data_IF_413753211673
#
_entry.id   IF_413753211673
#
_cell.length_a   1.000
_cell.length_b   1.000
_cell.length_c   1.000
_cell.angle_alpha   90.00
_cell.angle_beta   90.00
_cell.angle_gamma   90.00
#
_symmetry.space_group_name_H-M   'P 1'
#
loop_
_entity.id
_entity.type
_entity.pdbx_description
1 polymer ?
#
# COMPACT_ATOMS: atom_id res chain seq x y z
N UNK A 1 -22.76 18.11 27.05
CA UNK A 1 -21.22 18.64 27.43
C UNK A 1 -21.09 16.66 27.20
N UNK A 2 -19.99 16.30 26.10
CA UNK A 2 -19.88 14.72 25.10
C UNK A 2 -18.53 14.75 26.14
N UNK A 3 -18.67 13.45 27.40
CA UNK A 3 -18.12 13.29 28.21
C UNK A 3 -16.51 12.32 27.09
N UNK A 4 -15.63 12.68 26.67
CA UNK A 4 -14.70 11.98 26.31
C UNK A 4 -14.12 10.96 26.97
N UNK A 5 -14.81 9.86 27.05
CA UNK A 5 -14.77 8.24 27.50
C UNK A 5 -13.31 8.05 27.25
N UNK A 6 -12.22 8.23 28.21
CA UNK A 6 -10.77 7.79 27.92
C UNK A 6 -10.88 6.25 28.14
N UNK A 7 -11.29 5.58 27.45
CA UNK A 7 -10.94 4.12 27.43
C UNK A 7 -9.78 3.53 27.33
N UNK A 8 -9.44 3.04 28.56
CA UNK A 8 -7.61 2.99 28.89
C UNK A 8 -7.54 1.61 27.62
N UNK A 9 -7.51 1.76 26.50
CA UNK A 9 -7.35 1.04 25.51
C UNK A 9 -5.80 0.30 25.54
N UNK A 10 -5.01 -1.11 26.14
CA UNK A 10 -4.56 -1.65 26.07
C UNK A 10 -4.08 -2.33 25.00
N UNK A 11 -3.01 -2.04 24.16
CA UNK A 11 -2.24 -3.02 23.27
C UNK A 11 -2.24 -4.23 23.37
N UNK A 12 -2.68 -5.20 23.12
CA UNK A 12 -2.69 -6.64 22.84
C UNK A 12 -1.17 -6.81 22.56
N UNK A 13 -0.42 -7.78 23.70
CA UNK A 13 0.73 -7.98 23.44
C UNK A 13 1.48 -9.32 22.43
N UNK A 14 1.95 -8.74 21.05
CA UNK A 14 1.69 -10.45 19.92
C UNK A 14 3.06 -9.62 19.06
N UNK A 15 3.35 -10.89 18.56
CA UNK A 15 4.36 -10.66 17.29
C UNK A 15 4.22 -10.69 16.39
N UNK A 16 4.74 -9.66 15.58
CA UNK A 16 3.94 -9.94 13.97
C UNK A 16 4.09 -10.93 13.30
N UNK A 17 3.55 -11.68 12.59
CA UNK A 17 3.44 -12.86 11.90
C UNK A 17 5.18 -12.54 11.15
N UNK A 18 5.78 -13.80 11.11
CA UNK A 18 7.28 -14.34 10.38
C UNK A 18 6.95 -15.57 9.51
N UNK A 19 7.14 -15.67 8.32
CA UNK A 19 7.57 -14.89 7.51
C UNK A 19 6.23 -13.79 7.05
N UNK A 20 5.72 -12.49 6.56
CA UNK A 20 5.00 -11.66 6.58
C UNK A 20 4.05 -12.38 5.49
N UNK A 21 2.46 -12.71 6.46
CA UNK A 21 1.35 -13.15 5.66
C UNK A 21 1.13 -11.78 4.74
N UNK A 22 1.51 -10.76 4.54
CA UNK A 22 1.18 -9.67 3.24
C UNK A 22 1.29 -9.73 2.21
N UNK A 23 0.51 -10.04 1.28
CA UNK A 23 1.46 -10.20 0.00
C UNK A 23 1.63 -8.78 -1.09
N UNK A 24 2.19 -8.73 -2.06
CA UNK A 24 2.10 -7.41 -2.97
C UNK A 24 0.70 -7.25 -3.76
N UNK A 25 -0.03 -8.15 -3.78
CA UNK A 25 -1.59 -7.58 -4.47
C UNK A 25 -2.63 -7.43 -3.41
N UNK A 26 -2.16 -7.79 -1.84
CA UNK A 26 -3.22 -7.22 -0.91
C UNK A 26 -2.41 -5.35 -0.41
N UNK A 27 -1.33 -5.53 -0.67
CA UNK A 27 -0.57 -3.86 -0.48
C UNK A 27 -0.95 -2.91 -1.41
N UNK A 28 -1.00 -3.26 -2.26
CA UNK A 28 -1.41 -2.71 -3.75
C UNK A 28 -2.95 -1.90 -3.79
N UNK A 29 -3.97 -3.63 -3.24
CA UNK A 29 -5.57 -3.17 -3.26
C UNK A 29 -5.79 -2.44 -1.89
N UNK A 30 -4.84 -1.96 -0.62
CA UNK A 30 -5.16 -0.94 0.39
C UNK A 30 -5.10 0.19 -0.02
N UNK A 31 -4.14 0.76 -1.21
CA UNK A 31 -4.45 1.99 -1.93
C UNK A 31 -5.17 2.48 -2.74
N UNK A 32 -5.37 3.86 -2.59
CA UNK A 32 -5.88 4.41 -3.57
C UNK A 32 -5.30 4.93 -4.82
N UNK A 33 -6.19 4.67 -6.16
CA UNK A 33 -5.61 5.03 -7.51
C UNK A 33 -4.84 5.97 -7.23
N UNK A 34 -4.59 7.63 -6.67
CA UNK A 34 -4.12 8.38 -6.68
C UNK A 34 -2.19 7.67 -5.78
N UNK A 35 -2.59 7.17 -5.24
CA UNK A 35 -0.82 6.22 -4.36
C UNK A 35 -1.12 5.28 -4.97
N UNK A 36 -1.10 4.37 -6.55
CA UNK A 36 -1.02 3.78 -7.35
C UNK A 36 0.14 4.40 -8.13
N UNK A 37 0.23 5.89 -8.50
CA UNK A 37 0.95 6.79 -9.05
C UNK A 37 1.93 6.96 -8.20
N UNK A 38 2.05 6.45 -6.41
CA UNK A 38 3.26 7.29 -5.67
C UNK A 38 4.37 5.94 -5.64
N UNK A 39 5.48 5.80 -5.20
CA UNK A 39 6.10 5.47 -4.82
C UNK A 39 5.70 4.17 -3.37
N UNK A 40 6.28 3.04 -3.59
CA UNK A 40 5.91 2.33 -2.59
C UNK A 40 6.13 2.19 -0.94
N UNK A 41 5.24 1.98 -0.38
CA UNK A 41 5.40 2.02 1.37
C UNK A 41 6.74 0.98 1.85
N UNK A 42 7.26 2.27 2.33
CA UNK A 42 8.88 1.54 2.68
C UNK A 42 8.58 0.31 3.68
N UNK A 43 9.49 -0.23 3.83
CA UNK A 43 9.47 -1.30 4.58
C UNK A 43 8.92 -1.39 5.85
N UNK A 44 9.14 -0.03 6.53
CA UNK A 44 8.59 0.12 8.44
C UNK A 44 6.87 0.47 7.96
N UNK A 45 6.64 1.12 6.99
CA UNK A 45 5.21 1.28 6.64
C UNK A 45 4.32 -0.24 6.53
N UNK A 46 5.34 -1.32 5.42
CA UNK A 46 4.33 -2.32 5.73
C UNK A 46 4.74 -3.41 6.73
N UNK A 47 5.36 -3.08 7.53
CA UNK A 47 5.76 -3.61 9.15
C UNK A 47 4.27 -3.41 9.66
N UNK A 48 3.99 -2.04 9.89
CA UNK A 48 2.63 -1.24 10.50
C UNK A 48 1.76 -2.01 9.86
N UNK A 49 1.44 -2.43 8.67
CA UNK A 49 0.21 -3.11 7.79
C UNK A 49 0.06 -4.49 8.24
N UNK A 50 1.05 -4.80 8.52
CA UNK A 50 1.46 -6.33 8.67
C UNK A 50 0.40 -6.26 10.70
N UNK A 51 1.31 -5.58 11.20
CA UNK A 51 0.80 -5.42 13.05
C UNK A 51 -0.81 -5.69 12.83
N UNK A 52 -0.97 -3.84 11.92
CA UNK A 52 -2.40 -3.98 12.10
C UNK A 52 -3.48 -5.10 11.49
N UNK A 53 -3.31 -5.94 10.28
CA UNK A 53 -3.60 -6.95 9.87
C UNK A 53 -3.77 -8.19 10.89
N UNK A 54 -2.70 -8.11 12.10
CA UNK A 54 -2.44 -9.00 12.88
C UNK A 54 -3.81 -8.54 14.38
N UNK A 55 -3.38 -7.16 15.01
CA UNK A 55 -4.17 -6.61 15.06
C UNK A 55 -5.79 -7.09 15.30
N UNK A 56 -6.17 -6.84 14.31
CA UNK A 56 -7.52 -6.46 13.78
C UNK A 56 -8.27 -8.62 13.89
N UNK A 57 -7.21 -9.50 14.22
CA UNK A 57 -7.63 -10.50 14.27
C UNK A 57 -7.89 -11.27 15.61
N UNK A 58 -7.14 -10.12 16.46
CA UNK A 58 -7.42 -9.94 18.41
C UNK A 58 -8.47 -9.17 18.53
N UNK A 59 -8.74 -7.78 18.37
CA UNK A 59 -9.37 -7.24 18.50
C UNK A 59 -10.70 -6.83 17.69
N UNK A 60 -11.66 -6.54 18.14
CA UNK A 60 -12.83 -5.71 17.73
C UNK A 60 -13.03 -4.44 17.51
N UNK A 61 -12.03 -3.63 18.57
CA UNK A 61 -12.00 -2.34 18.79
C UNK A 61 -11.20 -1.69 17.73
N UNK A 62 -11.52 -0.23 16.99
CA UNK A 62 -11.29 0.57 16.00
C UNK A 62 -10.05 1.30 16.80
N UNK A 63 -8.43 1.14 16.46
CA UNK A 63 -7.63 1.74 17.64
C UNK A 63 -6.76 2.83 16.83
N UNK A 64 -6.81 3.67 17.58
CA UNK A 64 -6.44 4.76 17.09
C UNK A 64 -4.86 5.15 16.71
N UNK A 65 -4.72 5.69 15.45
CA UNK A 65 -3.54 5.43 14.92
C UNK A 65 -2.21 6.21 16.01
N UNK A 66 -2.55 7.41 16.19
CA UNK A 66 -1.53 7.93 17.04
C UNK A 66 -1.06 6.93 18.38
N UNK A 67 -2.37 5.92 18.70
CA UNK A 67 -1.99 5.38 20.03
C UNK A 67 -0.86 4.33 19.37
N UNK A 68 -1.13 3.94 18.49
CA UNK A 68 -0.22 2.27 17.73
C UNK A 68 0.99 3.07 17.57
N UNK A 69 1.48 3.73 16.74
CA UNK A 69 2.57 4.19 16.06
C UNK A 69 4.17 4.32 17.11
N UNK A 70 3.65 4.88 18.27
CA UNK A 70 4.74 4.80 19.36
C UNK A 70 5.41 2.98 19.17
N UNK A 71 4.06 2.31 19.82
CA UNK A 71 4.33 0.85 20.02
C UNK A 71 5.48 0.26 18.71
N UNK A 72 4.31 0.40 17.53
CA UNK A 72 5.21 -0.17 16.56
C UNK A 72 6.61 -0.10 16.30
N UNK A 73 6.62 1.20 16.12
CA UNK A 73 7.89 1.85 16.16
C UNK A 73 8.89 1.12 17.33
N UNK A 74 8.74 1.45 18.19
CA UNK A 74 9.60 0.54 19.29
C UNK A 74 9.84 -1.02 19.11
N UNK A 75 8.68 -1.72 18.62
CA UNK A 75 8.65 -2.86 18.46
C UNK A 75 9.57 -3.29 16.69
N UNK A 76 9.50 -2.55 15.62
CA UNK A 76 10.13 -2.48 14.64
C UNK A 76 11.58 -2.14 14.75
N UNK A 77 12.13 -1.18 15.57
CA UNK A 77 13.22 -0.77 15.86
C UNK A 77 14.05 -2.14 16.47
N UNK A 78 13.25 -3.30 17.82
CA UNK A 78 14.01 -4.20 18.19
C UNK A 78 13.86 -5.50 17.22
N UNK A 79 12.94 -5.65 16.42
CA UNK A 79 13.13 -6.20 15.09
C UNK A 79 15.15 -7.26 14.55
N UNK A 80 14.89 -8.19 14.25
CA UNK A 80 16.14 -8.94 13.55
C UNK A 80 16.18 -8.06 12.25
N UNK A 81 17.75 -8.36 11.98
CA UNK A 81 18.11 -7.66 10.27
C UNK A 81 17.34 -8.82 9.25
N UNK A 82 17.24 -10.08 9.62
CA UNK A 82 16.65 -10.92 9.08
C UNK A 82 15.04 -10.27 8.58
N UNK A 83 14.33 -9.90 9.79
CA UNK A 83 12.99 -9.66 9.47
C UNK A 83 12.75 -8.15 8.77
N UNK A 84 13.77 -7.17 9.21
CA UNK A 84 13.73 -5.69 8.59
C UNK A 84 14.06 -6.10 6.73
N UNK A 85 15.07 -7.07 6.63
CA UNK A 85 15.31 -7.73 5.19
C UNK A 85 14.22 -8.29 3.97
N UNK A 86 12.85 -8.93 4.81
CA UNK A 86 11.89 -9.34 4.65
C UNK A 86 11.07 -8.99 4.34
N UNK A 87 10.74 -7.31 5.00
CA UNK A 87 9.79 -6.37 4.70
C UNK A 87 10.97 -5.27 3.64
N UNK A 88 11.69 -5.37 3.69
CA UNK A 88 12.41 -4.36 2.58
C UNK A 88 12.23 -4.89 0.87
N UNK A 89 12.77 -6.39 1.10
CA UNK A 89 12.85 -6.98 0.12
C UNK A 89 10.93 -7.55 -0.72
N UNK A 90 10.00 -7.07 0.63
CA UNK A 90 8.36 -7.10 -0.14
C UNK A 90 8.15 -5.72 -0.82
N UNK A 91 9.00 -4.40 -0.14
CA UNK A 91 8.66 -2.90 -0.57
C UNK A 91 9.74 -2.63 -1.83
N UNK A 92 10.36 -3.86 -2.19
CA UNK A 92 11.23 -3.84 -3.46
C UNK A 92 9.70 -4.28 -4.66
N UNK A 93 9.32 -5.35 -4.56
CA UNK A 93 8.34 -6.53 -5.04
C UNK A 93 7.11 -5.55 -5.14
N UNK A 94 6.95 -4.28 -4.43
CA UNK A 94 5.97 -3.57 -4.37
C UNK A 94 5.86 -2.27 -5.44
N UNK A 95 7.36 -2.29 -5.31
CA UNK A 95 7.57 -0.51 -5.89
C UNK A 95 7.66 -1.46 -7.75
N UNK A 96 8.32 -2.22 -7.96
CA UNK A 96 8.45 -3.18 -9.19
C UNK A 96 7.46 -3.63 -9.75
N UNK A 97 6.56 -4.20 -8.99
CA UNK A 97 4.84 -3.97 -9.37
C UNK A 97 4.18 -2.68 -9.87
N UNK A 98 4.29 -1.95 -9.19
CA UNK A 98 3.34 -0.42 -9.64
C UNK A 98 4.39 0.27 -10.69
N UNK A 99 5.85 -0.25 -11.15
CA UNK A 99 6.11 -0.17 -12.14
C UNK A 99 6.21 -0.36 -13.40
N UNK A 100 5.67 -1.73 -13.14
CA UNK A 100 4.88 -2.86 -14.28
C UNK A 100 3.62 -1.49 -14.82
N UNK A 101 2.67 -1.32 -13.82
CA UNK A 101 1.14 -0.68 -14.17
C UNK A 101 1.64 0.48 -14.58
N UNK A 102 2.36 1.15 -13.92
CA UNK A 102 2.30 2.43 -14.50
C UNK A 102 3.22 2.65 -16.18
N UNK A 103 3.83 1.42 -16.19
CA UNK A 103 4.23 0.99 -17.56
C UNK A 103 3.09 0.62 -18.56
N UNK A 104 2.41 -0.16 -18.31
CA UNK A 104 1.32 -1.10 -19.29
C UNK A 104 0.52 0.52 -19.18
N UNK A 105 0.05 1.41 -18.04
CA UNK A 105 -0.95 2.12 -18.84
C UNK A 105 -0.63 3.23 -19.49
N UNK A 106 0.77 3.70 -19.69
CA UNK A 106 1.47 4.48 -20.47
C UNK A 106 1.25 3.92 -21.95
N UNK A 107 1.85 2.55 -21.90
CA UNK A 107 1.22 2.19 -23.50
C UNK A 107 -0.06 2.11 -23.78
N UNK A 108 -0.84 1.93 -22.85
CA UNK A 108 -2.15 2.07 -23.45
C UNK A 108 -2.94 3.71 -23.82
N UNK A 109 -2.73 4.38 -23.12
CA UNK A 109 -2.26 5.90 -23.66
C UNK A 109 -1.77 6.22 -25.40
N UNK A 110 -0.56 5.99 -25.89
CA UNK A 110 0.05 6.10 -26.80
C UNK A 110 -0.89 5.28 -28.30
N UNK A 111 -1.85 4.11 -27.53
CA UNK A 111 -1.91 3.41 -28.93
C UNK A 111 -3.46 4.27 -29.20
N UNK A 112 -4.18 4.75 -28.33
CA UNK A 112 -5.52 5.61 -28.69
C UNK A 112 -5.36 6.64 -29.49
N UNK A 113 -4.19 7.16 -30.10
CA UNK A 113 -3.87 8.89 -30.38
C UNK A 113 -3.27 8.40 -32.25
N UNK A 114 -3.13 7.03 -32.39
CA UNK A 114 -2.90 6.24 -33.44
C UNK A 114 -4.48 5.45 -34.28
N UNK A 115 -5.04 5.96 -33.70
CA UNK A 115 -6.03 5.92 -35.06
C UNK A 115 -6.35 6.79 -36.44
N UNK A 116 -5.94 6.35 -37.64
CA UNK A 116 -6.28 7.39 -38.47
C UNK A 116 -7.43 8.02 -38.59
N UNK A 117 -7.65 9.48 -38.09
CA UNK A 117 -9.12 9.59 -38.31
C UNK A 117 -8.66 9.80 -40.14
N UNK A 118 -9.47 9.10 -40.75
CA UNK A 118 -9.59 9.42 -42.36
C UNK A 118 -9.57 10.63 -43.14
N UNK A 119 -8.46 11.25 -43.69
CA UNK A 119 -8.94 11.73 -44.55
C UNK A 119 -9.20 11.46 -45.70
N UNK A 120 -10.50 11.82 -45.92
CA UNK A 120 -11.64 11.97 -46.82
C UNK A 120 -11.63 13.52 -47.96
N UNK A 121 -10.10 13.42 -48.44
CA UNK A 121 -10.12 14.20 -49.53
C UNK A 121 -11.06 13.93 -50.65
N UNK A 122 -12.18 14.65 -51.07
CA UNK A 122 -13.09 14.57 -51.89
C UNK A 122 -13.01 16.09 -52.70
N UNK A 123 -12.47 17.01 -53.08
CA UNK A 123 -12.91 17.84 -53.41
C UNK A 123 -13.56 17.04 -54.87
N UNK A 124 -14.81 17.85 -55.55
CA UNK A 124 -15.09 18.32 -56.75
C UNK A 124 -16.49 18.72 -56.80
N UNK A 125 -16.31 20.47 -57.75
CA UNK A 125 -16.81 21.51 -58.30
C UNK A 125 -18.12 20.56 -58.74
N UNK A 126 -19.19 21.41 -58.63
CA UNK A 126 -19.89 21.83 -59.55
C UNK A 126 -21.28 22.85 -58.85
#
# INVERSE_FOLDING_TARGET
>A
MNVKKSTKYKIPLFKVPFPPELTVEEILNSRSEDKLKSRAPNRYLIYRLAFLKELRKRTDDNVSMTKISSHISSMWFNETTAIRDAYKNLSEQVENRLTEIRQKENLVFINKDNSPSGITDNNQCS
#
